data_IF_246617029629
#
_entry.id   IF_246617029629
#
_cell.length_a   1.000
_cell.length_b   1.000
_cell.length_c   1.000
_cell.angle_alpha   90.00
_cell.angle_beta   90.00
_cell.angle_gamma   90.00
#
_symmetry.space_group_name_H-M   'P 1'
#
loop_
_entity.id
_entity.type
_entity.pdbx_description
1 polymer ?
#
# COMPACT_ATOMS: atom_id res chain seq x y z
N UNK A 1 5.54 5.51 30.83
CA UNK A 1 5.65 4.44 29.55
C UNK A 1 6.99 4.59 28.44
N UNK A 2 7.23 3.32 28.70
CA UNK A 2 8.50 2.85 27.51
C UNK A 2 8.01 3.24 26.17
N UNK A 3 8.99 3.79 25.15
CA UNK A 3 8.96 3.94 23.66
C UNK A 3 8.94 2.55 23.16
N UNK A 4 9.59 1.41 23.46
CA UNK A 4 9.33 0.32 23.11
C UNK A 4 7.85 -0.33 22.72
N UNK A 5 7.22 0.31 24.15
CA UNK A 5 5.66 -0.06 24.05
C UNK A 5 4.86 0.77 22.73
N UNK A 6 5.29 2.03 22.47
CA UNK A 6 4.37 3.09 21.55
C UNK A 6 4.80 2.32 20.58
N UNK A 7 5.96 1.86 20.72
CA UNK A 7 6.51 1.39 18.89
C UNK A 7 6.16 0.05 18.50
N UNK A 8 5.29 -0.44 19.06
CA UNK A 8 4.74 -2.04 18.74
C UNK A 8 4.35 -2.48 17.73
N UNK A 9 4.66 -2.96 16.60
CA UNK A 9 4.23 -2.45 15.50
C UNK A 9 2.76 -3.40 15.17
N UNK A 10 2.95 -4.64 15.81
CA UNK A 10 1.57 -5.46 15.61
C UNK A 10 0.56 -4.87 16.84
N UNK A 11 0.54 -4.19 17.81
CA UNK A 11 -0.29 -3.09 18.53
C UNK A 11 -0.97 -1.91 17.65
N UNK A 12 -0.19 -1.09 17.02
CA UNK A 12 -0.42 -0.43 15.88
C UNK A 12 -1.10 -0.50 14.94
N UNK A 13 -0.81 -2.24 14.46
CA UNK A 13 -1.33 -2.18 13.14
C UNK A 13 -2.91 -2.88 13.56
N UNK A 14 -2.78 -3.41 15.11
CA UNK A 14 -4.56 -3.80 15.21
C UNK A 14 -4.98 -2.57 15.24
N UNK A 15 -4.59 -1.16 15.58
CA UNK A 15 -5.28 -0.16 16.22
C UNK A 15 -5.63 0.54 14.96
N UNK A 16 -4.68 0.83 13.70
CA UNK A 16 -4.94 1.20 12.63
C UNK A 16 -5.94 0.44 12.11
N UNK A 17 -6.28 -0.99 12.28
CA UNK A 17 -7.64 -1.31 11.56
C UNK A 17 -9.10 -1.43 12.05
N UNK A 18 -8.29 -0.79 13.37
CA UNK A 18 -9.87 -0.26 13.90
C UNK A 18 -9.93 0.97 13.74
N UNK A 19 -9.30 1.85 13.81
CA UNK A 19 -9.77 3.02 13.08
C UNK A 19 -10.19 3.17 11.46
N UNK A 20 -9.71 2.28 10.72
CA UNK A 20 -10.30 1.93 9.25
C UNK A 20 -11.81 1.27 9.21
N UNK A 21 -11.64 0.67 10.56
CA UNK A 21 -13.21 -0.02 10.17
C UNK A 21 -14.22 0.90 11.00
N UNK A 22 -13.67 1.72 11.69
CA UNK A 22 -14.35 2.76 11.97
C UNK A 22 -14.74 4.15 11.40
N UNK A 23 -14.02 4.24 10.14
CA UNK A 23 -14.05 5.33 9.25
C UNK A 23 -13.39 6.16 9.12
N UNK A 24 -12.57 6.37 10.53
CA UNK A 24 -11.22 7.14 10.44
C UNK A 24 -9.99 7.08 10.12
N UNK A 25 -10.73 7.69 8.75
CA UNK A 25 -9.34 7.51 7.60
C UNK A 25 -8.35 8.04 7.45
N UNK A 26 -8.35 9.59 8.14
CA UNK A 26 -6.91 10.16 7.97
C UNK A 26 -6.26 9.21 9.14
N UNK A 27 -7.08 9.07 10.42
CA UNK A 27 -6.11 8.85 11.47
C UNK A 27 -5.22 7.40 11.24
N UNK A 28 -6.13 6.47 10.80
CA UNK A 28 -5.54 5.30 10.13
C UNK A 28 -4.87 5.39 8.73
N UNK A 29 -4.51 6.09 8.27
CA UNK A 29 -3.76 6.48 7.48
C UNK A 29 -2.28 6.75 8.14
N UNK A 30 -2.18 7.67 8.64
CA UNK A 30 -0.78 8.43 9.60
C UNK A 30 -0.43 6.89 10.16
N UNK A 31 -1.13 6.27 11.07
CA UNK A 31 -1.06 5.41 11.96
C UNK A 31 -0.47 4.17 11.12
N UNK A 32 -1.03 3.68 10.01
CA UNK A 32 -0.47 2.83 9.29
C UNK A 32 0.81 2.82 8.23
N UNK A 33 0.84 3.99 7.99
CA UNK A 33 2.06 4.81 7.49
C UNK A 33 3.04 4.71 8.36
N UNK A 34 3.45 4.96 10.32
CA UNK A 34 4.29 4.49 10.54
C UNK A 34 3.99 3.60 11.09
N UNK A 35 2.89 2.19 10.66
CA UNK A 35 3.51 1.11 11.23
C UNK A 35 3.83 0.66 10.31
N UNK A 36 3.95 0.47 8.69
CA UNK A 36 4.70 0.48 7.70
C UNK A 36 6.30 0.69 7.79
N UNK A 37 6.57 1.63 8.59
CA UNK A 37 8.45 2.05 8.68
C UNK A 37 8.56 1.29 9.80
N UNK A 38 7.78 0.45 10.58
CA UNK A 38 8.26 -0.20 12.17
C UNK A 38 9.09 -1.27 11.41
N UNK A 39 7.60 -2.25 10.54
CA UNK A 39 7.50 -3.56 10.05
C UNK A 39 9.07 -3.67 9.57
N UNK A 40 9.29 -2.45 8.35
CA UNK A 40 10.51 -1.94 7.50
C UNK A 40 11.61 -2.57 8.22
N UNK A 41 11.79 -1.99 9.18
CA UNK A 41 12.35 -2.15 10.29
C UNK A 41 12.95 -3.21 10.63
N UNK A 42 12.10 -4.06 11.53
CA UNK A 42 12.46 -5.01 11.92
C UNK A 42 12.38 -6.17 10.88
N UNK A 43 12.22 -6.01 9.33
CA UNK A 43 12.20 -7.09 8.15
C UNK A 43 11.09 -7.66 7.76
N UNK A 44 9.91 -7.21 8.60
CA UNK A 44 9.19 -7.57 8.07
C UNK A 44 8.46 -7.18 6.87
N UNK A 45 8.75 -7.57 5.73
CA UNK A 45 8.78 -7.00 4.61
C UNK A 45 7.16 -7.01 3.90
N UNK A 46 6.61 -7.95 4.28
CA UNK A 46 5.08 -8.60 3.93
C UNK A 46 4.43 -7.46 4.49
N UNK A 47 4.23 -8.00 5.94
CA UNK A 47 3.19 -6.74 6.73
C UNK A 47 3.58 -5.44 6.24
N UNK A 48 4.94 -4.96 5.85
CA UNK A 48 5.36 -3.37 5.90
C UNK A 48 5.01 -2.72 4.69
N UNK A 49 4.56 -3.66 3.77
CA UNK A 49 4.14 -3.79 2.27
C UNK A 49 2.38 -3.45 2.18
N UNK A 50 1.48 -4.11 3.56
CA UNK A 50 0.52 -4.59 3.67
C UNK A 50 0.02 -3.03 3.97
N UNK A 51 0.85 -2.52 5.03
CA UNK A 51 0.24 -1.45 5.75
C UNK A 51 0.88 -0.41 4.62
N UNK A 52 1.96 -0.29 4.11
CA UNK A 52 1.62 0.44 3.16
C UNK A 52 -0.12 0.95 1.96
N UNK A 53 -0.14 -0.57 1.80
CA UNK A 53 -1.31 -0.81 0.68
C UNK A 53 -2.23 -0.38 1.28
N UNK A 54 -2.65 -0.23 2.59
CA UNK A 54 -3.86 0.22 3.89
C UNK A 54 -3.94 1.87 3.95
N UNK A 55 -2.40 2.27 3.97
CA UNK A 55 -2.27 3.66 4.01
C UNK A 55 -2.84 4.11 2.42
N UNK A 56 -2.80 3.26 1.20
CA UNK A 56 -3.35 4.12 0.35
C UNK A 56 -4.75 3.78 0.02
N UNK A 57 -5.00 2.75 0.87
CA UNK A 57 -6.86 2.41 0.63
C UNK A 57 -6.97 4.04 1.46
N UNK A 58 -6.80 4.13 2.77
CA UNK A 58 -7.50 5.40 2.99
C UNK A 58 -6.83 6.96 2.52
N UNK A 59 -6.29 7.25 2.08
CA UNK A 59 -6.21 7.97 0.83
C UNK A 59 -6.91 8.14 0.25
N UNK A 60 -7.12 7.33 -0.43
CA UNK A 60 -8.22 6.98 -1.84
C UNK A 60 -9.50 7.16 -1.17
N UNK A 61 -9.97 6.86 0.17
CA UNK A 61 -11.27 7.25 0.69
C UNK A 61 -11.41 8.36 0.61
N UNK A 62 -10.17 9.07 1.26
CA UNK A 62 -10.43 10.44 1.50
C UNK A 62 -10.37 11.24 0.12
N UNK A 63 -10.30 10.96 -1.07
CA UNK A 63 -10.11 11.29 -2.28
C UNK A 63 -8.46 12.41 -2.51
N UNK A 64 -7.86 11.97 -1.57
CA UNK A 64 -6.25 12.30 -1.41
C UNK A 64 -5.76 11.63 -2.30
N UNK A 65 -5.94 11.56 -4.02
CA UNK A 65 -4.98 10.62 -4.78
C UNK A 65 -4.18 10.81 -5.29
N UNK A 66 -3.24 11.45 -5.03
CA UNK A 66 -1.83 11.97 -4.77
C UNK A 66 -1.21 11.22 -3.61
N UNK A 67 -1.55 11.48 -2.53
CA UNK A 67 -0.72 10.51 -1.46
C UNK A 67 -1.28 9.33 -1.52
N UNK A 68 -2.62 8.78 -2.51
CA UNK A 68 -2.83 7.12 -2.34
C UNK A 68 -1.76 6.50 -3.48
N UNK A 69 -1.75 7.24 -4.40
CA UNK A 69 -0.48 6.81 -5.95
C UNK A 69 0.81 6.60 -5.19
N UNK A 70 1.40 7.64 -4.01
CA UNK A 70 2.35 7.36 -3.25
C UNK A 70 2.73 5.99 -2.61
N UNK A 71 1.72 5.59 -1.83
CA UNK A 71 1.55 4.66 -0.84
C UNK A 71 1.57 3.66 -2.00
N UNK A 72 0.82 3.42 -3.06
CA UNK A 72 0.40 2.23 -3.87
C UNK A 72 1.12 1.80 -4.97
N UNK A 73 2.13 2.91 -4.91
CA UNK A 73 3.68 2.90 -5.89
C UNK A 73 4.68 2.61 -5.00
N UNK A 74 4.98 2.79 -3.47
CA UNK A 74 6.06 2.06 -2.57
C UNK A 74 5.70 0.78 -2.69
N UNK A 75 4.37 0.56 -1.91
CA UNK A 75 3.34 -0.85 -1.31
C UNK A 75 4.19 -1.83 -2.93
N UNK A 76 3.72 -1.56 -3.91
CA UNK A 76 3.95 -1.93 -5.61
C UNK A 76 5.61 -2.55 -5.43
N UNK A 77 6.38 -1.51 -5.44
CA UNK A 77 8.07 -1.57 -5.47
C UNK A 77 8.62 -2.53 -4.78
N UNK A 78 7.70 -2.46 -3.17
CA UNK A 78 8.52 -3.05 -2.38
C UNK A 78 8.10 -4.75 -2.73
N UNK A 79 6.82 -4.81 -3.29
CA UNK A 79 6.07 -6.45 -3.00
C UNK A 79 6.84 -6.89 -3.90
N UNK A 80 7.42 -6.45 -5.42
CA UNK A 80 7.90 -6.87 -6.38
C UNK A 80 9.90 -7.81 -6.17
N UNK A 81 10.32 -6.23 -5.23
CA UNK A 81 11.51 -6.19 -4.59
C UNK A 81 11.51 -7.85 -3.68
N UNK A 82 10.27 -8.24 -3.37
CA UNK A 82 10.73 -9.17 -2.46
C UNK A 82 9.89 -10.39 -2.23
N UNK A 83 9.07 -10.43 -3.94
CA UNK A 83 8.94 -11.64 -4.71
C UNK A 83 7.34 -11.74 -4.43
N UNK A 84 6.24 -10.67 -3.89
CA UNK A 84 4.94 -10.57 -3.22
C UNK A 84 4.54 -10.06 -4.43
N UNK A 85 4.42 -11.14 -5.74
CA UNK A 85 4.59 -10.00 -7.22
C UNK A 85 2.84 -10.13 -7.25
N UNK A 86 2.21 -10.68 -7.28
CA UNK A 86 0.71 -10.71 -6.66
C UNK A 86 0.09 -9.80 -5.91
N UNK A 87 0.30 -9.24 -5.01
CA UNK A 87 0.38 -8.19 -4.16
C UNK A 87 0.50 -6.97 -4.89
N UNK A 88 2.11 -7.06 -5.81
CA UNK A 88 2.41 -5.79 -6.14
C UNK A 88 1.51 -5.80 -7.16
N UNK A 89 0.81 -6.82 -8.23
CA UNK A 89 -0.08 -6.35 -9.24
C UNK A 89 -1.39 -5.22 -8.57
N UNK A 90 -1.81 -5.89 -7.37
CA UNK A 90 -2.84 -5.49 -6.56
C UNK A 90 -2.69 -3.70 -6.66
N UNK A 91 -1.18 -3.10 -5.77
CA UNK A 91 -0.84 -2.37 -5.66
C UNK A 91 -0.84 -1.63 -6.78
N UNK A 92 -0.42 -1.71 -7.86
CA UNK A 92 -0.25 -1.09 -9.32
C UNK A 92 -1.89 -0.80 -9.80
N UNK A 93 -2.91 -1.78 -9.60
CA UNK A 93 -4.31 -1.61 -9.90
C UNK A 93 -4.92 -0.59 -9.67
N UNK A 94 -4.35 -0.07 -7.89
CA UNK A 94 -4.84 0.54 -7.27
C UNK A 94 -4.19 1.89 -7.71
N UNK A 95 -3.07 1.87 -7.82
CA UNK A 95 -2.22 3.22 -8.57
C UNK A 95 -2.78 3.64 -9.41
N UNK A 96 -3.13 2.71 -10.31
CA UNK A 96 -3.60 3.02 -11.97
C UNK A 96 -4.72 3.94 -11.54
N UNK A 97 -5.94 3.26 -10.80
CA UNK A 97 -7.30 3.86 -10.45
C UNK A 97 -7.26 5.11 -9.91
N UNK A 98 -5.98 5.35 -9.00
CA UNK A 98 -5.96 6.55 -8.33
C UNK A 98 -5.44 7.59 -9.45
N UNK A 99 -4.38 7.59 -10.28
CA UNK A 99 -3.51 7.98 -11.59
C UNK A 99 -5.32 8.53 -12.30
N UNK A 100 -5.97 7.63 -12.55
CA UNK A 100 -7.06 7.60 -13.25
C UNK A 100 -8.21 8.63 -12.81
N UNK A 101 -8.25 9.00 -11.61
CA UNK A 101 -8.75 9.88 -10.70
C UNK A 101 -8.40 11.23 -11.09
N UNK A 102 -7.59 11.28 -11.08
CA UNK A 102 -6.45 12.54 -11.63
C UNK A 102 -6.43 12.77 -12.99
N UNK A 103 -7.04 12.07 -13.70
CA UNK A 103 -7.02 12.56 -15.33
C UNK A 103 -5.66 12.30 -16.03
N UNK A 104 -4.70 11.83 -15.13
CA UNK A 104 -3.23 11.25 -15.76
C UNK A 104 -3.29 9.82 -16.85
N UNK A 105 -4.05 10.24 -18.18
CA UNK A 105 -3.73 9.39 -18.88
C UNK A 105 -2.77 8.40 -19.20
N UNK A 106 -1.74 9.30 -19.35
CA UNK A 106 -0.60 8.38 -19.94
C UNK A 106 0.18 7.82 -18.80
N UNK A 107 0.00 8.02 -17.75
CA UNK A 107 0.20 7.58 -16.41
C UNK A 107 -0.78 6.08 -15.74
N UNK A 108 -2.19 6.21 -16.67
CA UNK A 108 -2.94 5.10 -16.83
C UNK A 108 -2.53 3.79 -17.64
N UNK A 109 -2.23 4.13 -19.15
CA UNK A 109 -1.62 3.12 -20.11
C UNK A 109 -0.42 2.53 -19.70
N UNK A 110 0.84 3.54 -19.47
CA UNK A 110 1.69 2.85 -18.65
C UNK A 110 1.13 2.06 -17.61
N UNK A 111 0.89 2.07 -16.41
CA UNK A 111 0.34 1.25 -15.59
C UNK A 111 -0.71 -0.10 -15.80
N UNK A 112 -1.55 0.44 -16.87
CA UNK A 112 -2.06 -0.95 -17.49
C UNK A 112 -1.17 -2.00 -18.49
N UNK A 113 0.00 -1.79 -19.19
CA UNK A 113 1.25 -2.12 -19.64
C UNK A 113 1.68 -3.07 -19.04
N UNK A 114 2.20 -2.59 -17.80
CA UNK A 114 2.91 -3.00 -16.84
C UNK A 114 2.04 -4.27 -16.00
N UNK A 115 0.81 -3.82 -15.89
CA UNK A 115 0.16 -4.84 -15.12
C UNK A 115 0.10 -6.01 -16.43
N UNK A 116 -0.06 -5.84 -17.43
CA UNK A 116 -0.49 -6.92 -18.33
C UNK A 116 0.98 -7.84 -18.24
N UNK A 117 1.65 -7.23 -18.57
CA UNK A 117 2.83 -7.71 -18.30
C UNK A 117 3.13 -8.84 -17.42
N UNK A 118 3.00 -8.44 -16.15
CA UNK A 118 3.25 -8.98 -14.64
C UNK A 118 2.27 -10.39 -14.86
N UNK A 119 1.08 -9.95 -15.22
CA UNK A 119 0.01 -10.61 -15.08
C UNK A 119 -0.11 -12.16 -15.73
N UNK A 120 0.76 -11.61 -16.98
CA UNK A 120 1.36 -13.08 -17.87
C UNK A 120 2.52 -14.01 -17.47
N UNK A 121 3.11 -13.73 -17.04
CA UNK A 121 4.30 -13.73 -16.27
C UNK A 121 4.14 -14.63 -15.29
N UNK A 122 2.94 -14.70 -14.46
CA UNK A 122 2.63 -14.94 -13.44
C UNK A 122 1.53 -16.43 -13.90
N UNK A 123 1.09 -16.02 -14.73
CA UNK A 123 0.49 -17.01 -15.92
C UNK A 123 1.10 -18.08 -16.32
N UNK A 124 2.42 -17.60 -16.55
CA UNK A 124 3.47 -18.81 -17.77
C UNK A 124 3.91 -19.53 -16.28
N UNK A 125 3.93 -19.42 -15.14
CA UNK A 125 4.66 -19.70 -14.42
C UNK A 125 4.01 -21.05 -13.23
N UNK A 126 2.81 -20.97 -13.79
CA UNK A 126 2.16 -22.31 -13.55
C UNK A 126 1.44 -22.94 -14.81
#
# INVERSE_FOLDING_TARGET
>A
MSQAVKDDPVKMHKEANTLFEAGKYKEAEELFGKTADLYYKVQNYFDSTSMRYKAGECAFALKNYEKAVEYFEKSAELSFQKGFDRFGVSALEYARDAHKALGKRAKVKELDKKIQEVKKKLEETF
#
